data_IF_926787041754
#
_entry.id   IF_926787041754
#
_cell.length_a   1.000
_cell.length_b   1.000
_cell.length_c   1.000
_cell.angle_alpha   90.00
_cell.angle_beta   90.00
_cell.angle_gamma   90.00
#
_symmetry.space_group_name_H-M   'P 1'
#
loop_
_entity.id
_entity.type
_entity.pdbx_description
1 polymer ?
#
# COMPACT_ATOMS: atom_id res chain seq x y z
N UNK A 1 45.82 -4.31 -9.75
CA UNK A 1 46.60 -3.54 -9.53
C UNK A 1 47.17 -3.18 -8.18
N UNK A 2 48.35 -2.52 -7.97
CA UNK A 2 48.91 -2.67 -6.59
C UNK A 2 48.18 -1.42 -5.66
N UNK A 3 47.91 -1.57 -4.98
CA UNK A 3 46.82 -0.37 -4.00
C UNK A 3 47.97 0.73 -3.56
N UNK A 4 49.97 0.37 -3.80
CA UNK A 4 50.50 1.72 -3.44
C UNK A 4 50.52 2.74 -4.57
N UNK A 5 50.10 2.33 -6.00
CA UNK A 5 50.66 3.28 -7.18
C UNK A 5 48.59 4.00 -7.55
N UNK A 6 47.91 3.30 -6.57
CA UNK A 6 46.77 3.94 -6.94
C UNK A 6 46.68 5.29 -6.03
N UNK A 7 47.52 5.17 -4.61
CA UNK A 7 47.69 5.89 -3.30
C UNK A 7 48.90 7.58 -4.24
N UNK A 8 49.63 6.89 -5.14
CA UNK A 8 50.97 8.15 -5.51
C UNK A 8 49.72 8.63 -6.98
N UNK A 9 48.65 8.33 -7.44
CA UNK A 9 48.26 9.25 -8.56
C UNK A 9 47.31 10.35 -7.48
N UNK A 10 46.65 9.44 -6.82
CA UNK A 10 45.39 10.34 -5.88
C UNK A 10 46.21 11.47 -5.19
N UNK A 11 47.60 11.11 -4.70
CA UNK A 11 48.33 12.58 -4.45
C UNK A 11 48.91 13.63 -5.58
N UNK A 12 49.21 13.19 -6.97
CA UNK A 12 49.69 14.13 -7.63
C UNK A 12 48.87 14.69 -8.44
N UNK A 13 47.51 13.92 -8.49
CA UNK A 13 46.59 14.49 -9.96
C UNK A 13 45.05 14.49 -9.68
N UNK A 14 45.08 14.72 -7.77
CA UNK A 14 43.56 14.98 -7.59
C UNK A 14 42.66 13.71 -7.45
N UNK A 15 41.78 13.91 -7.19
CA UNK A 15 40.79 12.93 -6.61
C UNK A 15 39.74 12.78 -8.22
N UNK A 16 39.48 13.75 -8.92
CA UNK A 16 38.69 13.44 -10.23
C UNK A 16 39.61 12.29 -11.13
N UNK A 17 41.32 12.25 -11.23
CA UNK A 17 41.96 11.71 -12.33
C UNK A 17 42.26 10.38 -11.91
N UNK A 18 42.33 10.22 -10.67
CA UNK A 18 42.22 8.61 -10.29
C UNK A 18 40.71 8.00 -10.44
N UNK A 19 39.72 8.69 -10.26
CA UNK A 19 38.23 7.99 -10.61
C UNK A 19 38.19 7.39 -11.80
N UNK A 20 38.67 8.12 -12.67
CA UNK A 20 38.81 8.06 -13.88
C UNK A 20 39.58 6.42 -14.62
N UNK A 21 40.86 6.66 -13.77
CA UNK A 21 41.66 5.55 -14.02
C UNK A 21 41.54 4.19 -13.19
N UNK A 22 40.80 4.07 -12.06
CA UNK A 22 40.35 3.30 -11.23
C UNK A 22 38.86 2.77 -12.20
N UNK A 23 38.12 3.34 -12.81
CA UNK A 23 36.74 3.51 -13.21
C UNK A 23 37.46 2.77 -15.25
N UNK A 24 38.60 3.01 -15.36
CA UNK A 24 39.18 2.80 -16.97
C UNK A 24 40.04 0.80 -16.63
N UNK A 25 40.61 1.08 -15.70
CA UNK A 25 40.86 -0.39 -14.85
C UNK A 25 39.77 -1.34 -14.77
N UNK A 26 38.57 -0.83 -14.30
CA UNK A 26 37.71 -1.97 -13.90
C UNK A 26 36.70 -2.12 -15.25
N UNK A 27 36.75 -0.96 -16.29
CA UNK A 27 36.06 -1.02 -17.91
C UNK A 27 36.76 -2.16 -18.51
N UNK A 28 37.99 -2.43 -18.21
CA UNK A 28 39.13 -3.09 -19.26
C UNK A 28 39.05 -5.34 -18.98
N UNK A 29 38.85 -5.03 -17.68
CA UNK A 29 39.08 -6.39 -16.95
C UNK A 29 38.07 -7.49 -17.12
N UNK A 30 36.58 -6.89 -17.24
CA UNK A 30 35.64 -8.12 -17.25
C UNK A 30 34.30 -7.36 -18.12
N UNK A 31 34.87 -7.29 -19.41
CA UNK A 31 34.65 -6.55 -20.57
C UNK A 31 32.64 -7.36 -21.38
N UNK A 32 33.19 -8.94 -20.74
CA UNK A 32 31.56 -9.53 -21.40
C UNK A 32 30.55 -9.35 -20.86
N UNK A 33 30.25 -9.53 -19.48
CA UNK A 33 29.09 -9.46 -18.37
C UNK A 33 28.95 -7.97 -18.16
N UNK A 34 29.87 -7.07 -18.29
CA UNK A 34 29.91 -5.70 -17.76
C UNK A 34 28.85 -4.79 -18.85
N UNK A 35 29.54 -5.28 -20.23
CA UNK A 35 28.73 -4.44 -21.57
C UNK A 35 27.14 -4.99 -21.52
N UNK A 36 26.89 -6.00 -21.59
CA UNK A 36 25.97 -6.47 -21.98
C UNK A 36 24.69 -6.23 -20.91
N UNK A 37 24.87 -6.36 -19.94
CA UNK A 37 23.82 -5.40 -18.51
C UNK A 37 24.13 -4.51 -17.59
N UNK A 38 25.27 -4.27 -16.89
CA UNK A 38 25.94 -3.21 -16.27
C UNK A 38 25.58 -2.01 -16.83
N UNK A 39 26.08 -1.63 -18.25
CA UNK A 39 26.09 -0.75 -18.54
C UNK A 39 24.76 -0.19 -19.17
N UNK A 40 23.46 -1.03 -19.95
CA UNK A 40 22.50 -0.44 -20.01
C UNK A 40 21.50 -0.26 -18.49
N UNK A 41 22.05 -0.64 -17.70
CA UNK A 41 20.91 -0.07 -16.50
C UNK A 41 22.26 0.88 -15.59
N UNK A 42 23.00 1.26 -15.50
CA UNK A 42 23.93 2.67 -15.55
C UNK A 42 23.27 3.66 -16.16
N UNK A 43 23.17 3.14 -17.68
CA UNK A 43 22.96 4.21 -18.76
C UNK A 43 21.91 4.82 -18.15
N UNK A 44 20.72 3.59 -18.25
CA UNK A 44 19.17 3.27 -17.76
C UNK A 44 18.89 4.62 -16.62
N UNK A 45 19.67 4.19 -15.21
CA UNK A 45 19.65 4.27 -13.83
C UNK A 45 20.00 6.28 -13.87
N UNK A 46 21.20 6.71 -14.90
CA UNK A 46 21.30 8.01 -15.05
C UNK A 46 20.58 8.87 -15.91
N UNK A 47 20.10 8.04 -17.13
CA UNK A 47 19.03 8.75 -17.99
C UNK A 47 17.78 9.26 -16.61
N UNK A 48 17.57 7.86 -16.07
CA UNK A 48 16.53 8.15 -15.04
C UNK A 48 16.65 9.23 -13.95
N UNK A 49 17.69 9.39 -13.82
CA UNK A 49 18.07 10.59 -12.94
C UNK A 49 17.82 11.88 -13.27
N UNK A 50 18.89 12.03 -14.49
CA UNK A 50 18.78 13.40 -14.72
C UNK A 50 17.27 14.33 -15.94
N UNK A 51 16.85 12.66 -16.33
CA UNK A 51 15.14 12.99 -17.07
C UNK A 51 14.59 11.99 -16.98
N UNK A 52 14.18 11.99 -15.41
CA UNK A 52 13.08 11.03 -14.96
C UNK A 52 11.93 10.99 -15.70
N UNK A 53 11.88 9.37 -15.94
CA UNK A 53 10.75 8.96 -16.60
C UNK A 53 9.06 9.53 -16.41
N UNK A 54 8.50 10.09 -17.49
CA UNK A 54 7.18 10.16 -17.70
C UNK A 54 5.75 9.04 -17.22
N UNK A 55 4.63 9.28 -16.56
CA UNK A 55 3.44 8.72 -17.18
C UNK A 55 2.74 9.74 -16.64
N UNK A 56 1.00 9.54 -17.91
CA UNK A 56 0.71 10.52 -17.96
C UNK A 56 -0.94 9.63 -17.31
N UNK A 57 -1.65 10.58 -16.60
CA UNK A 57 -2.60 10.16 -15.77
C UNK A 57 -3.95 11.13 -17.04
N UNK A 58 -4.65 10.04 -17.14
CA UNK A 58 -6.07 10.05 -17.99
C UNK A 58 -7.04 10.07 -16.86
N UNK A 59 -7.71 11.37 -16.68
CA UNK A 59 -9.23 11.55 -16.39
C UNK A 59 -9.90 11.22 -17.26
N UNK A 60 -10.82 10.08 -16.64
CA UNK A 60 -12.02 9.64 -17.43
C UNK A 60 -13.12 10.98 -17.78
N UNK A 61 -13.42 11.45 -16.85
CA UNK A 61 -14.79 12.64 -17.01
C UNK A 61 -13.50 13.65 -16.20
N UNK A 62 -13.86 14.97 -17.54
CA UNK A 62 -12.94 15.90 -17.06
C UNK A 62 -13.12 16.83 -15.51
N UNK A 63 -12.04 16.96 -15.15
CA UNK A 63 -12.11 17.78 -13.45
C UNK A 63 -11.00 18.44 -13.39
N UNK A 64 -11.17 19.83 -12.28
CA UNK A 64 -10.63 20.48 -11.75
C UNK A 64 -9.91 20.46 -10.84
N UNK A 65 -8.63 20.32 -10.81
CA UNK A 65 -7.72 20.01 -9.21
C UNK A 65 -7.39 21.15 -8.31
N UNK A 66 -7.59 20.71 -7.31
CA UNK A 66 -6.70 22.23 -6.61
C UNK A 66 -5.54 21.76 -6.26
N UNK A 67 -5.54 20.05 -5.78
CA UNK A 67 -4.25 19.56 -5.44
C UNK A 67 -4.25 17.90 -6.28
N UNK A 68 -2.82 18.13 -6.45
CA UNK A 68 -2.64 16.76 -6.82
C UNK A 68 -0.75 16.30 -6.28
N UNK A 69 -1.14 14.75 -5.47
CA UNK A 69 -0.19 14.16 -4.82
C UNK A 69 -0.39 12.88 -5.50
N UNK A 70 1.50 12.56 -5.66
CA UNK A 70 1.80 11.06 -6.46
C UNK A 70 2.75 10.73 -5.58
N UNK A 71 3.04 9.23 -4.68
CA UNK A 71 4.04 9.07 -4.14
C UNK A 71 4.01 7.74 -4.22
N UNK A 72 5.47 7.07 -4.05
CA UNK A 72 5.48 5.33 -4.49
C UNK A 72 4.87 4.98 -3.52
N UNK A 73 4.32 3.93 -3.49
CA UNK A 73 3.75 2.93 -2.08
C UNK A 73 4.81 2.66 -1.41
N UNK A 74 4.61 3.39 -0.25
CA UNK A 74 6.02 2.99 1.18
C UNK A 74 6.72 4.09 0.96
N UNK A 75 6.65 5.02 0.10
CA UNK A 75 7.82 6.50 -0.15
C UNK A 75 7.14 7.32 1.06
N UNK A 76 7.73 8.22 1.40
CA UNK A 76 7.07 9.61 2.45
C UNK A 76 6.83 10.99 1.57
N UNK A 77 8.01 10.95 0.37
CA UNK A 77 8.53 11.98 -0.56
C UNK A 77 7.30 12.05 -1.98
N UNK A 78 6.14 13.08 -2.12
CA UNK A 78 5.74 12.79 -3.33
C UNK A 78 6.53 13.73 -4.62
N UNK A 79 6.29 12.74 -5.44
CA UNK A 79 6.72 12.55 -6.85
C UNK A 79 6.49 14.17 -7.19
N UNK A 80 7.62 14.66 -8.60
CA UNK A 80 7.28 15.98 -8.87
C UNK A 80 5.88 15.98 -10.01
N UNK A 81 5.03 16.86 -10.36
CA UNK A 81 4.07 17.03 -10.88
C UNK A 81 4.54 18.02 -12.29
N UNK A 82 3.99 17.50 -13.11
CA UNK A 82 4.09 18.16 -14.34
C UNK A 82 2.80 19.19 -14.82
N UNK A 83 2.84 19.82 -15.66
CA UNK A 83 1.67 20.13 -16.40
C UNK A 83 0.48 19.13 -15.92
N UNK A 84 -1.09 20.01 -15.34
CA UNK A 84 -2.34 19.38 -15.00
C UNK A 84 -2.85 20.35 -15.81
N UNK A 85 -3.62 19.53 -16.12
CA UNK A 85 -5.23 19.56 -17.11
C UNK A 85 -6.37 19.46 -16.85
N UNK A 86 -7.98 19.95 -16.77
CA UNK A 86 -9.32 18.90 -16.81
C UNK A 86 -8.48 17.55 -16.81
N UNK A 87 -8.25 17.21 -18.23
CA UNK A 87 -8.52 15.73 -18.92
C UNK A 87 -6.96 14.79 -18.14
N UNK A 88 -5.58 15.78 -18.11
CA UNK A 88 -4.66 14.85 -17.78
C UNK A 88 -3.57 15.71 -16.68
N UNK A 89 -2.90 14.80 -16.70
CA UNK A 89 -1.98 15.51 -15.67
C UNK A 89 -0.72 14.69 -16.03
N UNK A 90 0.65 15.32 -16.44
CA UNK A 90 1.80 14.76 -16.30
C UNK A 90 2.78 14.54 -14.98
N UNK A 91 3.11 13.20 -14.74
CA UNK A 91 3.77 12.53 -13.82
C UNK A 91 5.28 12.24 -13.52
N UNK A 92 6.06 12.50 -12.95
CA UNK A 92 8.04 11.88 -13.08
C UNK A 92 7.61 10.86 -12.36
N UNK A 93 7.68 9.48 -12.89
CA UNK A 93 8.45 8.52 -11.77
C UNK A 93 8.86 7.51 -12.84
N UNK A 94 9.31 6.65 -12.28
CA UNK A 94 9.49 4.90 -12.89
C UNK A 94 8.55 3.93 -13.14
N UNK A 95 8.67 2.93 -13.40
CA UNK A 95 7.71 1.96 -13.53
C UNK A 95 7.35 1.34 -12.22
N UNK A 96 6.01 0.95 -11.81
CA UNK A 96 5.81 0.46 -10.40
C UNK A 96 4.27 1.05 -9.68
N UNK A 97 4.67 0.89 -8.43
CA UNK A 97 2.91 1.10 -7.75
C UNK A 97 2.93 2.29 -7.04
N UNK A 98 2.16 3.44 -7.32
CA UNK A 98 1.86 4.32 -6.30
C UNK A 98 0.50 4.92 -6.10
N UNK A 99 0.40 5.27 -4.85
CA UNK A 99 -0.76 6.04 -4.03
C UNK A 99 -0.92 7.29 -4.94
N UNK A 100 -2.03 7.63 -5.50
CA UNK A 100 -2.11 9.07 -6.21
C UNK A 100 -3.43 9.71 -5.09
N UNK A 101 -3.63 10.72 -4.69
CA UNK A 101 -4.40 12.09 -4.29
C UNK A 101 -4.82 13.09 -5.11
N UNK A 102 -6.10 12.73 -5.44
CA UNK A 102 -6.16 14.09 -6.12
C UNK A 102 -7.32 14.75 -5.47
N UNK A 103 -7.22 16.19 -5.22
CA UNK A 103 -8.05 17.04 -4.30
C UNK A 103 -8.96 17.90 -5.48
N UNK A 104 -9.95 18.73 -5.16
CA UNK A 104 -10.90 19.32 -5.66
C UNK A 104 -11.52 20.05 -4.57
N UNK A 105 -11.31 21.40 -5.17
CA UNK A 105 -13.32 22.03 -4.87
C UNK A 105 -14.70 21.92 -5.51
N UNK A 106 -15.49 21.55 -4.57
CA UNK A 106 -16.67 21.22 -5.24
C UNK A 106 -17.65 21.78 -4.63
N UNK A 107 -18.71 22.28 -5.44
CA UNK A 107 -19.89 23.30 -4.60
C UNK A 107 -19.30 23.44 -3.11
N UNK A 108 -18.43 24.07 -3.06
CA UNK A 108 -18.14 24.74 -1.81
C UNK A 108 -17.37 23.47 -0.80
N UNK A 109 -17.24 22.79 -1.10
CA UNK A 109 -16.55 21.59 -0.07
C UNK A 109 -15.32 20.88 -0.57
N UNK A 110 -14.58 21.01 -0.15
CA UNK A 110 -13.08 20.53 -0.48
C UNK A 110 -13.33 19.01 -0.21
N UNK A 111 -13.41 18.02 -1.68
CA UNK A 111 -13.22 16.72 -2.26
C UNK A 111 -12.02 15.84 -1.79
N UNK A 112 -11.01 14.95 -1.83
CA UNK A 112 -10.29 14.24 -2.46
C UNK A 112 -10.64 12.48 -2.35
N UNK A 113 -10.15 12.09 -3.76
CA UNK A 113 -10.34 11.06 -4.43
C UNK A 113 -8.45 10.62 -3.93
N UNK A 114 -8.73 9.24 -3.46
CA UNK A 114 -7.30 8.44 -3.11
C UNK A 114 -7.54 7.08 -3.60
N UNK A 115 -6.57 7.19 -4.72
CA UNK A 115 -6.62 5.80 -5.53
C UNK A 115 -5.07 5.07 -5.72
N UNK A 116 -4.80 3.97 -5.99
CA UNK A 116 -3.02 2.99 -6.35
C UNK A 116 -3.60 3.18 -7.65
N UNK A 117 -2.51 3.46 -8.19
CA UNK A 117 -2.08 3.26 -9.91
C UNK A 117 -0.82 2.26 -9.85
N UNK A 118 -0.76 1.47 -10.93
CA UNK A 118 0.28 0.03 -11.39
C UNK A 118 0.64 1.53 -12.44
N UNK A 119 2.18 1.97 -12.64
CA UNK A 119 2.38 2.19 -13.73
C UNK A 119 3.71 1.20 -14.57
N UNK A 120 2.86 0.59 -15.48
CA UNK A 120 3.38 -0.93 -16.16
C UNK A 120 5.10 -0.74 -16.80
N UNK A 121 5.05 0.58 -17.72
CA UNK A 121 5.95 1.03 -18.33
C UNK A 121 6.70 2.28 -18.08
N UNK A 122 7.18 3.08 -18.93
CA UNK A 122 7.71 4.63 -19.76
C UNK A 122 6.66 4.69 -20.28
N UNK A 123 6.12 5.84 -20.08
CA UNK A 123 5.16 6.83 -21.21
C UNK A 123 4.13 6.19 -20.95
N UNK A 124 3.42 5.62 -19.68
CA UNK A 124 1.91 4.82 -19.63
C UNK A 124 1.64 5.53 -19.74
N UNK A 125 -0.12 5.75 -20.20
CA UNK A 125 -1.20 6.67 -19.93
C UNK A 125 -2.27 5.60 -18.92
N UNK A 126 -2.20 6.55 -17.87
CA UNK A 126 -2.64 5.56 -16.71
C UNK A 126 -4.45 5.86 -16.57
N UNK A 127 -5.84 5.43 -16.87
CA UNK A 127 -7.05 5.79 -16.73
C UNK A 127 -7.54 6.07 -14.84
N UNK A 128 -7.19 7.01 -14.90
CA UNK A 128 -8.12 7.51 -13.47
C UNK A 128 -10.05 7.97 -14.12
N UNK A 129 -10.39 7.00 -13.25
CA UNK A 129 -11.43 7.34 -12.71
C UNK A 129 -11.99 8.53 -11.84
N UNK A 130 -12.49 9.14 -12.18
CA UNK A 130 -13.16 10.62 -11.82
C UNK A 130 -14.53 10.98 -11.86
N UNK A 131 -15.31 9.48 -11.44
CA UNK A 131 -16.75 9.79 -11.66
C UNK A 131 -17.02 10.42 -9.75
N UNK A 132 -18.25 11.09 -10.07
CA UNK A 132 -18.77 11.79 -8.62
C UNK A 132 -18.69 10.90 -7.69
N UNK A 133 -18.71 9.89 -7.78
CA UNK A 133 -18.91 8.67 -6.12
C UNK A 133 -17.35 8.11 -6.10
N UNK A 134 -16.54 8.29 -6.76
CA UNK A 134 -15.49 8.27 -6.18
C UNK A 134 -14.82 9.12 -5.27
N UNK A 135 -15.03 10.60 -5.15
CA UNK A 135 -14.51 11.37 -4.27
C UNK A 135 -15.38 11.51 -2.85
N UNK A 136 -14.35 11.74 -1.86
CA UNK A 136 -15.08 12.20 -0.40
C UNK A 136 -14.97 13.21 0.27
N UNK A 137 -15.72 14.24 0.50
CA UNK A 137 -15.69 15.42 1.07
C UNK A 137 -14.67 15.45 2.59
N UNK A 138 -13.61 16.17 2.71
CA UNK A 138 -12.79 16.22 3.60
C UNK A 138 -13.60 16.14 5.00
N UNK A 139 -14.82 17.07 4.83
CA UNK A 139 -15.40 17.14 5.94
C UNK A 139 -16.35 16.00 6.38
N UNK A 140 -16.48 14.72 5.62
CA UNK A 140 -16.71 13.18 5.72
C UNK A 140 -15.44 12.96 6.26
N UNK A 141 -14.09 13.25 6.09
CA UNK A 141 -12.91 12.31 6.47
C UNK A 141 -12.47 13.17 8.16
N UNK A 142 -12.70 14.58 7.89
CA UNK A 142 -12.18 14.76 9.16
C UNK A 142 -13.28 14.28 10.62
N UNK A 143 -14.62 14.34 10.43
CA UNK A 143 -15.74 13.88 10.86
C UNK A 143 -15.42 12.58 11.80
N UNK A 144 -13.56 11.78 11.37
CA UNK A 144 -13.18 10.48 11.62
C UNK A 144 -12.66 10.68 13.02
N UNK A 145 -11.75 11.95 12.85
CA UNK A 145 -10.41 12.25 13.33
C UNK A 145 -10.70 12.81 15.15
N UNK A 146 -11.99 12.96 15.23
CA UNK A 146 -11.96 13.92 16.34
C UNK A 146 -13.43 13.40 17.43
N UNK A 147 -13.59 12.14 18.41
CA UNK A 147 -14.67 12.03 19.20
C UNK A 147 -16.41 12.50 19.10
N UNK A 148 -17.53 12.11 18.05
CA UNK A 148 -18.57 12.08 17.92
C UNK A 148 -19.25 11.21 17.06
N UNK A 149 -18.32 10.62 15.64
CA UNK A 149 -18.97 9.89 15.16
C UNK A 149 -18.34 8.58 14.77
N UNK A 150 -19.35 6.69 15.17
CA UNK A 150 -18.58 5.89 15.70
C UNK A 150 -18.55 5.32 14.08
N UNK A 151 -16.87 5.60 13.76
CA UNK A 151 -17.00 4.90 11.89
C UNK A 151 -16.87 3.45 12.52
N UNK A 152 -15.87 3.30 13.75
CA UNK A 152 -16.37 1.76 14.57
C UNK A 152 -17.79 1.63 15.27
N UNK A 153 -18.65 1.14 14.69
CA UNK A 153 -19.70 0.77 16.06
C UNK A 153 -19.69 -0.82 16.68
N UNK A 154 -20.13 -0.68 17.85
CA UNK A 154 -19.69 -2.10 18.31
C UNK A 154 -18.96 -2.88 18.17
N UNK A 155 -17.57 -2.06 19.02
CA UNK A 155 -15.79 -3.59 18.67
C UNK A 155 -16.32 -4.24 19.90
N UNK A 156 -16.26 -5.57 19.68
CA UNK A 156 -16.45 -6.64 20.13
C UNK A 156 -14.47 -7.47 20.41
N UNK A 157 -13.90 -7.85 21.65
CA UNK A 157 -12.62 -7.96 21.87
C UNK A 157 -12.52 -9.93 21.85
N UNK A 158 -13.95 -10.37 21.62
CA UNK A 158 -14.34 -11.63 21.36
C UNK A 158 -15.31 -12.50 20.30
N UNK A 159 -15.01 -13.44 19.52
CA UNK A 159 -15.89 -13.83 18.78
C UNK A 159 -17.22 -14.74 19.80
N UNK A 160 -18.11 -14.40 18.90
CA UNK A 160 -19.72 -15.24 19.79
C UNK A 160 -19.71 -16.02 18.60
N UNK A 161 -20.21 -17.67 19.19
CA UNK A 161 -21.27 -18.18 18.72
C UNK A 161 -21.61 -18.49 17.46
N UNK A 162 -22.15 -17.45 17.62
CA UNK A 162 -23.26 -16.97 15.54
C UNK A 162 -21.93 -16.68 14.71
N UNK A 163 -20.40 -15.83 15.15
CA UNK A 163 -19.33 -15.78 14.31
C UNK A 163 -18.85 -17.59 14.03
N UNK A 164 -18.83 -18.05 14.81
CA UNK A 164 -18.30 -19.20 14.70
C UNK A 164 -19.20 -19.93 13.45
N UNK A 165 -20.71 -19.95 13.73
CA UNK A 165 -21.79 -20.93 12.45
C UNK A 165 -21.78 -20.30 11.45
N UNK A 166 -21.43 -18.82 11.17
CA UNK A 166 -21.08 -18.20 9.73
C UNK A 166 -20.01 -19.25 9.27
N UNK A 167 -19.20 -19.66 9.70
CA UNK A 167 -18.49 -20.65 9.29
C UNK A 167 -18.34 -21.34 8.52
N UNK A 168 -19.38 -22.14 8.95
CA UNK A 168 -19.76 -23.19 8.87
C UNK A 168 -20.67 -23.11 7.90
N UNK A 169 -21.16 -22.27 7.39
CA UNK A 169 -22.43 -22.14 6.81
C UNK A 169 -22.25 -21.56 5.43
N UNK A 170 -21.03 -21.07 5.37
CA UNK A 170 -20.12 -20.74 4.19
C UNK A 170 -19.78 -21.45 3.37
N UNK A 171 -20.45 -20.82 1.98
CA UNK A 171 -20.18 -21.57 0.57
C UNK A 171 -18.56 -22.31 1.02
N UNK A 172 -18.76 -23.25 -0.21
CA UNK A 172 -16.80 -23.57 -0.10
C UNK A 172 -16.00 -23.18 -1.13
N UNK A 173 -17.03 -22.03 -1.86
CA UNK A 173 -16.07 -21.33 -2.73
C UNK A 173 -15.61 -20.10 -1.90
N UNK A 174 -15.67 -20.01 -0.90
CA UNK A 174 -15.81 -19.12 -0.34
C UNK A 174 -14.09 -19.00 0.62
N UNK A 175 -13.59 -18.01 1.18
CA UNK A 175 -12.23 -18.41 1.77
C UNK A 175 -12.34 -18.49 3.19
N UNK A 176 -12.86 -19.67 3.43
CA UNK A 176 -13.27 -20.16 4.60
C UNK A 176 -12.36 -20.24 5.98
N UNK A 177 -10.83 -20.46 5.02
CA UNK A 177 -9.50 -20.49 6.32
C UNK A 177 -9.61 -19.04 6.72
N UNK A 178 -9.66 -18.23 5.65
CA UNK A 178 -9.21 -16.83 6.07
C UNK A 178 -10.18 -16.29 7.06
N UNK A 179 -11.12 -16.65 7.05
CA UNK A 179 -12.17 -16.40 8.09
C UNK A 179 -12.18 -16.93 9.64
N UNK A 180 -11.74 -18.04 9.53
CA UNK A 180 -11.50 -19.24 10.71
C UNK A 180 -10.28 -18.37 11.41
N UNK A 181 -9.03 -18.08 10.57
CA UNK A 181 -7.78 -17.97 10.87
C UNK A 181 -8.00 -16.25 11.46
N UNK A 182 -8.87 -15.61 11.12
CA UNK A 182 -9.22 -14.15 11.42
C UNK A 182 -9.90 -14.34 13.46
N UNK A 183 -10.78 -15.29 12.97
CA UNK A 183 -11.22 -14.94 14.07
C UNK A 183 -11.26 -15.74 14.84
N UNK A 184 -9.84 -16.89 15.61
CA UNK A 184 -9.08 -16.80 16.14
C UNK A 184 -7.93 -16.06 16.91
N UNK A 185 -7.80 -15.04 16.05
CA UNK A 185 -7.07 -13.39 16.45
C UNK A 185 -7.89 -12.87 17.33
N UNK A 186 -9.18 -13.11 17.54
CA UNK A 186 -9.69 -11.96 17.91
C UNK A 186 -9.85 -11.90 19.71
N UNK A 187 -9.25 -10.85 19.98
CA UNK A 187 -9.30 -10.53 21.17
C UNK A 187 -7.30 -10.31 21.55
N UNK A 188 -6.53 -10.89 21.09
CA UNK A 188 -5.15 -10.86 20.74
C UNK A 188 -4.38 -9.50 21.19
N UNK A 189 -3.80 -9.36 22.04
CA UNK A 189 -3.71 -7.89 22.11
C UNK A 189 -1.96 -8.17 22.40
N UNK A 190 -1.32 -7.07 21.56
CA UNK A 190 -0.30 -6.89 21.28
C UNK A 190 0.88 -6.29 22.81
N UNK A 191 0.06 -5.83 23.91
CA UNK A 191 0.64 -6.13 25.41
C UNK A 191 0.66 -7.31 25.87
N UNK A 192 0.27 -8.40 25.90
CA UNK A 192 -0.35 -9.02 26.11
C UNK A 192 0.04 -10.47 26.12
N UNK A 193 0.27 -10.32 24.43
CA UNK A 193 0.17 -11.24 23.20
C UNK A 193 1.52 -11.17 22.66
N UNK A 194 2.51 -10.42 22.84
CA UNK A 194 3.60 -9.62 22.50
C UNK A 194 4.16 -10.85 21.24
N UNK A 195 4.32 -12.18 21.70
CA UNK A 195 5.08 -13.29 20.72
C UNK A 195 3.52 -13.76 19.95
N UNK A 196 2.55 -13.38 19.68
CA UNK A 196 1.37 -13.69 18.75
C UNK A 196 1.94 -12.66 18.23
N UNK A 197 1.81 -11.38 18.16
CA UNK A 197 1.71 -10.34 17.16
C UNK A 197 2.83 -10.71 16.80
N UNK A 198 3.97 -10.73 17.24
CA UNK A 198 5.55 -11.03 16.45
C UNK A 198 5.70 -11.88 15.04
N UNK A 199 4.57 -13.40 15.43
CA UNK A 199 4.34 -14.04 14.28
C UNK A 199 3.70 -13.42 12.92
N UNK A 200 2.41 -12.62 13.42
CA UNK A 200 2.21 -11.74 12.22
C UNK A 200 3.00 -11.50 11.13
N UNK A 201 4.44 -10.70 11.84
CA UNK A 201 5.05 -9.89 10.85
C UNK A 201 6.05 -11.08 9.83
N UNK A 202 5.90 -12.31 10.54
CA UNK A 202 6.64 -13.38 9.75
C UNK A 202 5.55 -13.67 8.41
N UNK A 203 4.85 -13.73 8.68
CA UNK A 203 3.82 -13.65 7.52
C UNK A 203 3.90 -12.47 6.33
N UNK A 204 4.76 -11.57 6.85
CA UNK A 204 5.19 -10.62 5.38
C UNK A 204 6.46 -10.57 4.64
N UNK A 205 6.92 -10.11 3.77
CA UNK A 205 8.27 -9.73 3.30
C UNK A 205 9.37 -9.04 4.32
N UNK A 206 8.40 -8.67 5.83
CA UNK A 206 9.95 -8.16 6.82
C UNK A 206 10.23 -8.73 7.56
N UNK A 207 9.79 -10.21 7.54
CA UNK A 207 10.14 -11.61 8.20
C UNK A 207 9.95 -10.68 9.88
N UNK A 208 10.64 -12.22 10.99
CA UNK A 208 9.93 -11.83 12.03
C UNK A 208 10.67 -10.03 12.97
N UNK A 209 9.90 -9.86 13.74
CA UNK A 209 9.80 -8.33 14.07
C UNK A 209 11.41 -8.10 15.01
N UNK A 210 12.22 -8.56 14.88
CA UNK A 210 13.92 -8.30 15.34
C UNK A 210 14.28 -6.95 14.81
N UNK A 211 13.51 -6.72 13.56
CA UNK A 211 13.74 -5.48 12.95
C UNK A 211 12.88 -3.88 12.77
N UNK A 212 11.54 -4.73 13.71
CA UNK A 212 10.57 -3.59 13.83
C UNK A 212 10.12 -2.76 14.53
N UNK A 213 9.91 -1.24 15.24
CA UNK A 213 9.70 -0.53 16.26
C UNK A 213 8.79 -1.25 16.69
N UNK A 214 8.64 -1.14 17.89
CA UNK A 214 6.84 -1.06 18.28
C UNK A 214 5.42 -0.17 18.16
N UNK A 215 6.07 0.69 17.81
CA UNK A 215 4.96 1.62 17.24
C UNK A 215 4.95 1.35 16.35
N UNK A 216 5.02 0.40 15.63
CA UNK A 216 4.77 0.22 13.73
C UNK A 216 3.45 -0.19 13.87
N UNK A 217 2.55 0.07 12.91
CA UNK A 217 0.90 0.00 12.95
C UNK A 217 0.96 -1.81 12.32
N UNK A 218 0.24 -2.50 13.40
CA UNK A 218 0.42 -4.04 13.01
C UNK A 218 -0.72 -4.52 12.37
N UNK A 219 -1.92 -3.65 11.93
CA UNK A 219 -3.53 -4.22 11.19
C UNK A 219 -3.06 -5.08 9.98
N UNK A 220 -2.09 -4.36 9.11
CA UNK A 220 -1.83 -5.02 7.62
C UNK A 220 -1.00 -6.50 7.82
N UNK A 221 -0.07 -6.40 9.06
CA UNK A 221 0.33 -7.75 9.31
C UNK A 221 -0.50 -8.81 9.92
N UNK A 222 -1.45 -8.29 10.56
CA UNK A 222 -2.56 -9.31 10.85
C UNK A 222 -3.39 -9.69 9.83
N UNK A 223 -3.50 -8.92 8.80
CA UNK A 223 -4.39 -9.52 7.28
C UNK A 223 -2.95 -10.43 6.66
N UNK A 224 -2.34 -9.97 6.90
CA UNK A 224 -1.21 -10.63 6.17
C UNK A 224 -1.25 -12.84 6.30
N UNK A 225 -0.84 -12.47 8.04
CA UNK A 225 -1.25 -13.70 8.64
C UNK A 225 -2.02 -14.54 8.50
N UNK A 226 -3.63 -14.01 8.94
CA UNK A 226 -4.43 -14.58 8.15
C UNK A 226 -4.99 -15.13 6.46
N UNK A 227 -4.53 -14.25 5.54
CA UNK A 227 -4.47 -15.15 4.00
C UNK A 227 -3.11 -16.08 3.89
N UNK A 228 -2.12 -16.07 5.02
CA UNK A 228 -1.13 -16.63 4.53
C UNK A 228 -1.06 -18.10 5.09
N UNK A 229 -2.46 -18.02 6.42
CA UNK A 229 -2.55 -19.49 7.00
C UNK A 229 -3.25 -20.39 6.50
N UNK A 230 -4.48 -19.35 5.13
CA UNK A 230 -5.09 -20.17 4.18
C UNK A 230 -4.29 -20.60 2.54
N UNK A 231 -2.90 -20.13 2.78
CA UNK A 231 -2.18 -20.42 2.20
C UNK A 231 -1.88 -19.92 0.40
N UNK A 232 -2.57 -18.63 0.86
CA UNK A 232 -2.91 -17.33 -0.14
C UNK A 232 -1.26 -16.75 0.38
N UNK A 233 -0.90 -16.37 -0.73
CA UNK A 233 0.22 -15.21 -0.53
C UNK A 233 -0.44 -13.57 -0.71
N UNK A 234 0.25 -12.87 0.68
CA UNK A 234 -0.05 -11.44 0.62
C UNK A 234 0.53 -10.78 -0.30
N UNK A 235 -0.03 -9.21 -0.38
CA UNK A 235 0.69 -8.54 -1.33
C UNK A 235 2.17 -8.11 -0.84
N UNK A 236 3.03 -7.67 -1.56
CA UNK A 236 4.36 -7.20 -1.67
C UNK A 236 3.62 -5.68 -0.41
N UNK A 237 4.85 -5.71 0.46
CA UNK A 237 4.22 -4.23 0.97
C UNK A 237 2.95 -4.96 2.21
N UNK A 238 2.68 -5.90 2.37
CA UNK A 238 1.53 -6.00 3.25
C UNK A 238 1.26 -5.56 5.06
N UNK A 239 2.44 -5.14 5.53
CA UNK A 239 2.30 -4.48 6.35
C UNK A 239 1.91 -3.07 6.38
N UNK A 240 1.84 -2.45 5.10
CA UNK A 240 1.29 -1.34 4.99
C UNK A 240 -0.29 -1.59 4.38
N UNK A 241 -1.22 -1.07 5.64
CA UNK A 241 -2.74 -1.43 4.94
C UNK A 241 -3.19 -1.09 3.44
N UNK A 242 -2.49 -0.07 2.77
CA UNK A 242 -2.73 0.42 1.46
C UNK A 242 -1.63 -0.50 1.00
N UNK A 243 -1.27 -1.26 0.96
CA UNK A 243 -0.92 -2.16 0.07
C UNK A 243 -1.75 -3.56 -0.58
N UNK A 244 -2.73 -3.52 0.61
CA UNK A 244 -3.51 -4.41 0.25
C UNK A 244 -4.70 -3.75 -0.87
N UNK A 245 -4.60 -2.48 -1.14
CA UNK A 245 -5.25 -1.85 -2.76
C UNK A 245 -5.18 -2.79 -3.88
N UNK A 246 -3.88 -3.32 -4.06
CA UNK A 246 -3.36 -4.20 -5.30
C UNK A 246 -3.51 -5.41 -5.17
N UNK A 247 -3.70 -6.30 -4.03
CA UNK A 247 -3.85 -7.66 -4.29
C UNK A 247 -5.21 -8.14 -4.59
N UNK A 248 -5.70 -9.75 -4.48
CA UNK A 248 -6.67 -10.25 -5.37
C UNK A 248 -7.57 -9.88 -5.87
N UNK A 249 -8.64 -10.17 -6.22
CA UNK A 249 -9.62 -9.45 -7.69
C UNK A 249 -10.44 -8.52 -7.08
N UNK A 250 -10.43 -7.14 -7.55
CA UNK A 250 -11.26 -6.50 -6.83
C UNK A 250 -13.05 -6.74 -6.87
N UNK A 251 -13.36 -6.48 -6.14
CA UNK A 251 -14.98 -6.98 -5.87
C UNK A 251 -16.06 -5.12 -5.17
N UNK A 252 -17.01 -5.07 -6.19
CA UNK A 252 -17.72 -4.17 -5.56
C UNK A 252 -18.05 -4.18 -4.33
N UNK A 253 -18.97 -3.27 -3.57
CA UNK A 253 -19.54 -3.13 -2.04
C UNK A 253 -20.72 -4.10 -2.15
N UNK A 254 -21.30 -4.03 -3.41
CA UNK A 254 -22.47 -5.50 -3.14
C UNK A 254 -22.02 -6.69 -3.10
N UNK A 255 -20.94 -6.54 -3.49
CA UNK A 255 -20.33 -8.42 -4.02
C UNK A 255 -19.34 -8.87 -2.49
N UNK A 256 -19.67 -7.56 -1.75
CA UNK A 256 -18.59 -8.27 -0.47
C UNK A 256 -18.74 -9.14 0.29
N UNK A 257 -18.14 -10.29 0.41
CA UNK A 257 -18.25 -11.79 0.59
C UNK A 257 -17.54 -11.97 2.16
N UNK A 258 -18.04 -12.54 3.17
CA UNK A 258 -17.01 -13.39 4.06
C UNK A 258 -15.48 -13.23 3.65
N UNK A 259 -14.43 -13.14 4.35
CA UNK A 259 -12.88 -13.31 3.75
C UNK A 259 -12.34 -12.26 2.95
N UNK A 260 -13.41 -11.76 2.35
CA UNK A 260 -12.82 -10.53 1.44
C UNK A 260 -12.11 -9.76 2.36
N UNK A 261 -10.99 -9.20 2.06
CA UNK A 261 -10.09 -7.98 2.45
C UNK A 261 -10.46 -6.36 2.60
N UNK A 262 -11.23 -5.54 3.53
CA UNK A 262 -11.65 -4.53 3.18
C UNK A 262 -10.92 -3.19 4.13
N UNK A 263 -10.70 -2.29 2.72
CA UNK A 263 -9.82 -1.17 3.24
C UNK A 263 -10.52 -0.15 3.30
N UNK A 264 -10.52 0.69 4.62
CA UNK A 264 -11.07 1.91 5.06
C UNK A 264 -10.15 2.88 4.90
N UNK A 265 -10.39 4.06 4.49
CA UNK A 265 -10.07 5.42 4.87
C UNK A 265 -10.08 6.52 5.87
N UNK A 266 -10.21 5.99 6.93
CA UNK A 266 -10.93 7.26 7.89
C UNK A 266 -10.28 8.68 7.62
N UNK A 267 -8.62 8.37 7.41
CA UNK A 267 -8.04 9.97 7.11
C UNK A 267 -7.04 9.23 5.93
N UNK A 268 -6.62 10.53 5.13
CA UNK A 268 -5.95 10.16 3.78
C UNK A 268 -4.50 9.88 4.72
N UNK A 269 -4.12 9.92 5.63
CA UNK A 269 -2.80 9.64 5.92
C UNK A 269 -3.07 8.27 6.78
N UNK A 270 -4.20 7.58 7.25
CA UNK A 270 -4.33 6.44 8.26
C UNK A 270 -5.15 5.72 7.43
N UNK A 271 -4.81 4.51 7.03
CA UNK A 271 -5.46 3.51 6.36
C UNK A 271 -5.98 2.42 7.45
N UNK A 272 -6.97 1.62 7.53
CA UNK A 272 -7.40 0.88 8.66
C UNK A 272 -7.36 -0.55 7.42
N UNK A 273 -7.13 -1.85 7.38
CA UNK A 273 -6.98 -2.82 6.88
C UNK A 273 -8.15 -3.89 7.72
N UNK A 274 -8.79 -4.84 7.08
CA UNK A 274 -9.64 -6.02 7.62
C UNK A 274 -10.22 -6.90 7.01
N UNK A 275 -10.31 -7.95 7.75
CA UNK A 275 -11.20 -9.17 7.10
C UNK A 275 -12.66 -9.46 6.98
N UNK A 276 -13.34 -9.20 6.13
CA UNK A 276 -15.08 -8.95 5.99
C UNK A 276 -15.38 -10.37 6.77
N UNK A 277 -16.20 -10.27 8.19
CA UNK A 277 -16.94 -11.36 8.58
C UNK A 277 -18.20 -11.53 7.79
N UNK A 278 -18.73 -10.24 7.71
CA UNK A 278 -20.35 -10.30 6.99
C UNK A 278 -20.84 -8.95 6.67
N UNK A 279 -21.66 -9.03 5.87
CA UNK A 279 -22.34 -7.52 5.44
C UNK A 279 -23.82 -7.18 6.72
N UNK A 280 -24.18 -6.20 6.92
CA UNK A 280 -25.48 -5.68 7.68
C UNK A 280 -25.73 -4.74 6.73
N UNK A 281 -27.28 -4.89 7.07
CA UNK A 281 -27.95 -3.26 6.68
C UNK A 281 -27.34 -1.97 6.55
N UNK A 282 -26.68 -1.79 7.78
CA UNK A 282 -26.12 -0.49 7.89
C UNK A 282 -24.00 -0.56 7.96
N UNK A 283 -23.85 -1.68 7.90
CA UNK A 283 -22.12 -1.62 8.59
C UNK A 283 -21.98 -3.25 8.06
N UNK A 284 -20.63 -3.04 8.08
CA UNK A 284 -19.82 -4.16 7.79
C UNK A 284 -19.23 -4.86 8.59
N UNK A 285 -19.53 -5.64 9.34
CA UNK A 285 -18.54 -6.47 10.52
C UNK A 285 -17.39 -6.63 9.61
N UNK A 286 -16.38 -6.63 10.47
CA UNK A 286 -15.04 -6.54 9.97
C UNK A 286 -14.06 -6.96 11.03
N UNK A 287 -13.01 -7.87 10.86
CA UNK A 287 -12.32 -8.43 11.80
C UNK A 287 -10.77 -7.70 11.46
N UNK A 288 -10.38 -7.00 12.65
CA UNK A 288 -9.45 -5.63 12.77
C UNK A 288 -7.98 -6.24 13.46
N UNK A 289 -6.98 -5.86 13.10
CA UNK A 289 -6.09 -6.08 13.78
C UNK A 289 -5.68 -4.31 14.26
N UNK A 290 -4.54 -4.19 15.14
CA UNK A 290 -4.49 -2.84 15.69
C UNK A 290 -5.48 -1.72 16.52
N UNK A 291 -6.31 -2.31 16.92
CA UNK A 291 -7.45 -1.44 17.04
C UNK A 291 -7.26 -1.36 18.49
N UNK A 292 -6.45 -0.19 19.23
CA UNK A 292 -6.78 -0.10 20.81
C UNK A 292 -5.53 -1.37 20.99
N UNK A 293 -4.38 -1.80 19.97
CA UNK A 293 -3.18 -2.53 20.28
C UNK A 293 -4.16 -4.25 20.59
N UNK A 294 -5.16 -4.20 19.83
CA UNK A 294 -5.58 -6.04 19.83
C UNK A 294 -6.06 -6.27 18.42
N UNK A 295 -6.73 -7.01 18.42
CA UNK A 295 -7.70 -7.52 16.91
C UNK A 295 -8.76 -7.82 17.67
N UNK A 296 -9.93 -7.31 16.85
CA UNK A 296 -11.21 -6.55 17.39
C UNK A 296 -12.70 -6.92 16.30
N UNK A 297 -13.51 -7.60 16.08
CA UNK A 297 -14.91 -7.05 15.47
C UNK A 297 -15.13 -5.77 15.69
N UNK A 298 -15.39 -5.15 14.58
CA UNK A 298 -16.17 -4.15 14.62
C UNK A 298 -16.94 -3.83 13.44
N UNK A 299 -18.19 -3.20 13.57
CA UNK A 299 -19.16 -2.57 12.86
C UNK A 299 -18.52 -1.35 12.01
N UNK A 300 -18.31 -1.56 10.55
CA UNK A 300 -17.92 -0.27 10.12
C UNK A 300 -18.78 0.13 9.10
N UNK A 301 -20.02 1.27 9.47
CA UNK A 301 -20.74 1.80 8.99
C UNK A 301 -20.34 3.01 7.57
N UNK A 302 -18.72 3.20 7.57
CA UNK A 302 -18.32 3.51 6.28
C UNK A 302 -18.24 2.64 5.11
N UNK A 303 -18.10 3.14 3.98
CA UNK A 303 -18.12 2.43 2.58
C UNK A 303 -16.82 1.91 2.67
N UNK A 304 -15.94 0.93 2.42
CA UNK A 304 -14.84 0.47 2.02
C UNK A 304 -13.88 0.89 0.98
N UNK A 305 -12.87 2.07 0.80
CA UNK A 305 -12.31 2.20 -0.16
C UNK A 305 -11.62 1.45 -1.12
N UNK A 306 -11.64 0.39 -0.57
CA UNK A 306 -11.51 -0.91 -1.50
C UNK A 306 -11.94 -2.20 -1.00
N UNK A 307 -12.16 -3.48 -1.90
CA UNK A 307 -12.68 -4.36 -1.22
C UNK A 307 -12.00 -5.43 -2.24
N UNK A 308 -11.15 -6.74 -1.48
CA UNK A 308 -10.21 -7.61 -2.19
C UNK A 308 -10.89 -9.30 -2.07
N UNK A 309 -11.01 -9.32 -3.02
CA UNK A 309 -11.53 -10.95 -3.19
C UNK A 309 -10.22 -12.12 -2.98
N UNK A 310 -9.79 -12.93 -2.40
CA UNK A 310 -8.41 -14.12 -2.82
C UNK A 310 -8.74 -14.48 -4.15
N UNK A 311 -7.52 -14.87 -5.14
CA UNK A 311 -7.28 -15.65 -6.24
C UNK A 311 -6.46 -16.97 -6.07
#
# INVERSE_FOLDING_TARGET
MDSEKIWRLWRAKGMKAALITVGTAVLFGTVDSFTSRVIPSIVQYADDSLSPPGFLLHFKTPVTLSAIKVSKVGAAVPLPTGSITPVRAAIRGTPGNYDLSLERDFRGSKQVLDTVITVPARDAIIPIDTAEDQWTTVAAIESLDGTKTPLMALVRLAAAPADWDLVKTLPADLPRDIVTAALHEVGVSEIKDSDRVARYWEATEMGARGNVSPDLPWNGTFVAYAVSTASITPPPGSPAARSWRAWGRPQSYDDAAPGSVALFNPHPERWMVGIILRKRPQCIDTILGNIQNQVVISCISTRPAAIRAPI
#
